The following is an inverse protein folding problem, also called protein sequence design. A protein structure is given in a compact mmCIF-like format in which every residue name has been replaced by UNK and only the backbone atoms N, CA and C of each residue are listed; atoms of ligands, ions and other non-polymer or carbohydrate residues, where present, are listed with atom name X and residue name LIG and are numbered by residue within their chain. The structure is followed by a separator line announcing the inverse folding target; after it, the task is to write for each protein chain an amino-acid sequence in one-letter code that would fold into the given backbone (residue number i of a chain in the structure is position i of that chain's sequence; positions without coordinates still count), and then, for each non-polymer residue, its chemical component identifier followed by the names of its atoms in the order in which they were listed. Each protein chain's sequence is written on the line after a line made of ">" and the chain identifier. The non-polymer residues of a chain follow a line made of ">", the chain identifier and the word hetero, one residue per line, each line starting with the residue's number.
data_IF_882314111867
#
_entry.id   IF_882314111867
#
_cell.length_a   1.000
_cell.length_b   1.000
_cell.length_c   1.000
_cell.angle_alpha   90.00
_cell.angle_beta   90.00
_cell.angle_gamma   90.00
#
_symmetry.space_group_name_H-M   'P 1'
#
loop_
_entity.id
_entity.type
_entity.pdbx_description
1 polymer ?
#
# COMPACT_ATOMS: atom_id res chain seq x y z
N UNK A 1 -21.21 11.57 -42.20
CA UNK A 1 -20.57 12.69 -41.64
C UNK A 1 -21.14 11.93 -39.98
N UNK A 2 -22.30 12.41 -39.81
CA UNK A 2 -23.09 12.39 -38.68
C UNK A 2 -22.90 11.20 -37.86
N UNK A 3 -22.94 9.62 -37.98
CA UNK A 3 -21.96 8.72 -37.67
C UNK A 3 -21.10 8.47 -37.02
N UNK A 4 -19.86 9.33 -36.81
CA UNK A 4 -18.88 9.81 -36.41
C UNK A 4 -18.94 10.80 -36.07
N UNK A 5 -19.63 11.66 -35.74
CA UNK A 5 -19.92 12.77 -34.44
C UNK A 5 -21.03 12.02 -33.36
N UNK A 6 -22.05 11.11 -33.90
CA UNK A 6 -23.02 9.91 -32.98
C UNK A 6 -21.63 9.51 -32.16
N UNK A 7 -20.80 8.55 -33.13
CA UNK A 7 -20.05 7.89 -32.09
C UNK A 7 -19.17 8.88 -31.36
N UNK A 8 -18.30 9.84 -31.58
CA UNK A 8 -17.45 10.44 -31.00
C UNK A 8 -18.04 11.11 -29.24
N UNK A 9 -19.70 11.86 -29.78
CA UNK A 9 -20.80 11.88 -28.22
C UNK A 9 -20.45 10.39 -27.68
N UNK A 10 -21.03 9.60 -28.15
CA UNK A 10 -21.30 8.52 -27.17
C UNK A 10 -19.75 8.26 -26.51
N UNK A 11 -19.04 8.34 -27.37
CA UNK A 11 -17.34 7.96 -26.57
C UNK A 11 -17.00 9.37 -25.51
N UNK A 12 -17.45 10.28 -26.00
CA UNK A 12 -17.62 11.58 -25.09
C UNK A 12 -18.30 10.99 -23.71
N UNK A 13 -19.47 10.65 -23.84
CA UNK A 13 -20.23 10.25 -22.91
C UNK A 13 -19.53 8.76 -21.81
N UNK A 14 -19.03 7.70 -22.41
CA UNK A 14 -18.06 7.11 -21.89
C UNK A 14 -16.64 7.25 -21.18
N UNK A 15 -16.59 7.88 -21.56
CA UNK A 15 -14.98 9.23 -20.54
C UNK A 15 -15.89 10.47 -19.57
N UNK A 16 -16.64 9.38 -19.03
CA UNK A 16 -16.98 10.57 -17.52
C UNK A 16 -16.53 10.88 -16.64
N UNK A 17 -16.18 9.36 -16.55
CA UNK A 17 -15.03 9.19 -15.38
C UNK A 17 -13.53 8.52 -15.40
N UNK A 18 -12.47 9.27 -14.84
CA UNK A 18 -10.94 8.67 -14.98
C UNK A 18 -10.23 8.61 -13.48
N UNK A 19 -9.29 7.84 -13.07
CA UNK A 19 -8.98 7.52 -12.48
C UNK A 19 -7.27 7.93 -12.47
N UNK A 20 -6.47 7.96 -11.58
CA UNK A 20 -5.08 8.70 -11.67
C UNK A 20 -4.74 8.43 -10.53
N UNK A 21 -3.58 7.84 -10.20
CA UNK A 21 -3.00 7.46 -8.57
C UNK A 21 -1.98 9.16 -9.03
N UNK A 22 -1.82 9.39 -7.86
CA UNK A 22 -1.64 11.07 -7.74
C UNK A 22 -0.21 10.49 -6.93
N UNK A 23 -0.41 9.77 -5.92
CA UNK A 23 1.07 9.45 -5.30
C UNK A 23 1.11 7.93 -4.22
N UNK A 24 2.07 7.15 -4.01
CA UNK A 24 1.84 6.22 -3.49
C UNK A 24 3.08 6.39 -2.84
N UNK A 25 2.66 6.00 -1.03
CA UNK A 25 3.95 5.82 -0.33
C UNK A 25 3.46 4.29 0.83
N UNK A 26 4.56 3.79 1.56
CA UNK A 26 4.31 2.55 2.38
C UNK A 26 2.95 3.02 3.04
N UNK A 27 2.96 3.79 3.55
CA UNK A 27 1.80 4.13 4.63
C UNK A 27 0.47 4.97 4.10
N UNK A 28 0.77 5.60 3.47
CA UNK A 28 -0.35 6.77 2.54
C UNK A 28 -0.20 6.62 1.38
N UNK A 29 -1.59 6.87 0.15
CA UNK A 29 -1.70 6.81 -1.03
C UNK A 29 -2.67 7.79 -1.18
N UNK A 30 -2.69 8.64 -2.51
CA UNK A 30 -3.89 9.32 -2.87
C UNK A 30 -3.76 9.12 -4.14
N UNK A 31 -5.23 8.78 -4.38
CA UNK A 31 -5.58 8.09 -5.72
C UNK A 31 -6.85 9.79 -6.23
N UNK A 32 -7.12 9.80 -7.19
CA UNK A 32 -7.32 11.09 -8.10
C UNK A 32 -8.84 10.52 -8.48
N UNK A 33 -10.05 11.11 -8.24
CA UNK A 33 -11.14 10.22 -9.54
C UNK A 33 -11.46 12.08 -10.04
N UNK A 34 -11.99 11.85 -11.24
CA UNK A 34 -12.09 13.35 -12.30
C UNK A 34 -13.38 12.49 -12.66
N UNK A 35 -14.47 13.44 -12.92
CA UNK A 35 -15.75 13.52 -13.30
C UNK A 35 -15.84 14.52 -14.28
N UNK A 36 -16.61 14.64 -15.26
CA UNK A 36 -17.31 15.56 -16.02
C UNK A 36 -18.45 15.48 -16.55
N UNK A 37 -19.22 14.75 -15.84
CA UNK A 37 -20.80 14.36 -16.18
C UNK A 37 -21.04 15.38 -15.61
N UNK A 38 -22.29 16.31 -16.33
CA UNK A 38 -23.03 17.51 -16.04
C UNK A 38 -23.91 17.40 -14.88
N UNK A 39 -24.89 15.99 -14.72
CA UNK A 39 -25.52 15.57 -13.57
C UNK A 39 -25.30 15.16 -12.95
N UNK A 40 -26.51 15.31 -11.37
CA UNK A 40 -25.73 14.31 -10.76
C UNK A 40 -25.32 12.94 -10.33
N UNK A 41 -24.05 12.73 -10.09
CA UNK A 41 -23.67 10.74 -10.33
C UNK A 41 -23.17 11.20 -9.04
N UNK A 42 -22.61 9.33 -8.44
CA UNK A 42 -22.21 8.81 -7.71
C UNK A 42 -21.09 7.98 -8.06
N UNK A 43 -19.78 8.14 -6.99
CA UNK A 43 -18.81 7.24 -6.86
C UNK A 43 -18.99 6.50 -6.04
N UNK A 44 -18.78 5.09 -5.67
CA UNK A 44 -19.04 4.25 -4.97
C UNK A 44 -17.34 3.53 -4.49
N UNK A 45 -16.42 3.77 -3.94
CA UNK A 45 -15.33 3.58 -3.53
C UNK A 45 -15.28 2.12 -2.27
N UNK A 46 -15.13 0.80 -3.06
CA UNK A 46 -14.42 -0.78 -1.61
C UNK A 46 -13.23 -0.64 -1.03
N UNK A 47 -13.07 -0.30 0.16
CA UNK A 47 -11.52 -0.04 0.58
C UNK A 47 -11.75 -1.75 1.40
N UNK A 48 -10.64 -2.14 1.02
CA UNK A 48 -10.55 -3.57 2.13
C UNK A 48 -10.06 -2.91 3.48
N UNK A 49 -10.48 -3.86 4.75
CA UNK A 49 -10.59 -3.51 5.99
C UNK A 49 -9.23 -3.12 6.75
N UNK A 50 -8.08 -3.03 5.66
CA UNK A 50 -6.96 -2.96 6.22
C UNK A 50 -6.51 -1.46 6.05
N UNK A 51 -7.31 -0.62 5.11
CA UNK A 51 -7.58 -0.10 4.59
C UNK A 51 -8.32 1.24 5.27
N UNK A 52 -7.81 3.06 5.83
CA UNK A 52 -8.52 3.67 6.71
C UNK A 52 -8.82 4.80 5.51
N UNK A 53 -9.99 4.92 4.95
CA UNK A 53 -10.26 6.17 4.32
C UNK A 53 -10.11 7.52 4.77
N UNK A 54 -9.43 8.27 4.22
CA UNK A 54 -9.50 9.81 4.66
C UNK A 54 -10.26 10.42 4.34
N UNK A 55 -11.68 10.72 4.93
CA UNK A 55 -13.16 11.34 4.62
C UNK A 55 -13.27 12.62 5.01
N UNK A 56 -12.09 13.96 5.48
CA UNK A 56 -12.23 14.76 6.57
C UNK A 56 -12.48 15.63 4.68
N UNK A 57 -13.79 16.64 4.88
CA UNK A 57 -14.09 17.44 3.87
C UNK A 57 -14.91 17.01 2.25
N UNK A 58 -14.81 15.66 2.65
CA UNK A 58 -15.62 15.37 1.22
C UNK A 58 -17.30 14.92 1.33
N UNK A 59 -17.56 14.83 -0.10
CA UNK A 59 -18.77 14.73 -0.33
C UNK A 59 -19.70 13.80 0.05
N UNK A 60 -19.29 12.80 1.04
CA UNK A 60 -19.79 11.42 2.09
C UNK A 60 -21.54 11.61 1.96
N UNK A 61 -21.89 10.46 0.51
CA UNK A 61 -23.70 10.57 0.73
C UNK A 61 -23.72 9.01 2.00
N UNK A 62 -22.94 8.25 2.02
CA UNK A 62 -23.13 6.80 2.48
C UNK A 62 -21.73 6.29 2.86
N UNK A 63 -21.72 5.72 3.55
CA UNK A 63 -20.83 4.69 4.28
C UNK A 63 -21.62 3.17 4.44
N UNK A 64 -21.18 2.11 4.01
CA UNK A 64 -21.62 0.60 3.90
C UNK A 64 -20.55 -0.30 4.12
N UNK A 65 -20.65 -0.87 5.84
CA UNK A 65 -19.68 -1.55 6.35
C UNK A 65 -20.41 -2.86 6.35
N UNK A 66 -19.22 -3.92 5.52
CA UNK A 66 -18.92 -5.06 5.42
C UNK A 66 -17.96 -5.94 6.48
N UNK A 67 -18.03 -7.35 6.27
CA UNK A 67 -17.57 -7.71 7.12
C UNK A 67 -15.92 -7.76 6.82
N UNK A 68 -16.01 -7.80 5.35
CA UNK A 68 -14.26 -7.33 4.93
C UNK A 68 -13.71 -6.56 4.12
N UNK A 69 -14.82 -5.26 3.97
CA UNK A 69 -14.56 -3.80 2.89
C UNK A 69 -15.40 -3.21 3.81
N UNK A 70 -15.29 -1.69 3.48
CA UNK A 70 -15.69 -0.42 3.55
C UNK A 70 -16.42 0.16 2.06
N UNK A 71 -17.53 0.17 2.20
CA UNK A 71 -17.68 1.06 1.14
C UNK A 71 -18.50 2.22 1.60
N UNK A 72 -17.56 3.42 0.17
CA UNK A 72 -17.65 4.88 0.62
C UNK A 72 -18.73 4.89 -0.47
N UNK A 73 -19.69 5.92 -0.41
CA UNK A 73 -20.60 7.06 -1.73
C UNK A 73 -20.35 7.82 -1.59
N UNK A 74 -19.92 8.47 -2.67
CA UNK A 74 -19.39 9.84 -2.57
C UNK A 74 -20.99 10.33 -3.56
N UNK A 75 -21.51 11.29 -3.42
CA UNK A 75 -22.45 12.17 -4.63
C UNK A 75 -21.94 13.28 -4.93
N UNK A 76 -22.20 13.34 -6.04
CA UNK A 76 -21.07 14.24 -7.03
C UNK A 76 -22.03 15.23 -8.02
N UNK A 77 -21.90 16.49 -7.86
CA UNK A 77 -22.59 17.35 -9.05
C UNK A 77 -21.72 18.02 -9.58
N UNK A 78 -21.72 18.42 -11.40
CA UNK A 78 -21.13 19.03 -12.38
C UNK A 78 -20.21 18.14 -12.49
N UNK A 79 -18.94 19.14 -13.02
CA UNK A 79 -17.44 18.24 -13.09
C UNK A 79 -17.09 18.37 -11.93
N UNK A 80 -16.14 17.56 -11.44
CA UNK A 80 -14.97 17.75 -10.13
C UNK A 80 -14.01 16.53 -10.08
N UNK A 81 -13.47 17.51 -9.31
CA UNK A 81 -12.37 16.36 -8.92
C UNK A 81 -11.87 16.23 -7.36
N UNK A 82 -11.85 14.96 -7.35
CA UNK A 82 -12.11 14.09 -5.68
C UNK A 82 -10.94 13.65 -5.81
N UNK A 83 -9.48 14.17 -5.17
CA UNK A 83 -8.79 13.81 -3.83
C UNK A 83 -8.52 13.00 -2.92
N UNK A 84 -8.53 11.30 -3.15
CA UNK A 84 -8.85 10.74 -2.33
C UNK A 84 -7.95 10.07 -1.32
N UNK A 85 -7.45 10.46 -0.44
CA UNK A 85 -6.12 9.95 0.72
C UNK A 85 -6.83 8.54 1.23
N UNK A 86 -5.91 7.59 1.41
CA UNK A 86 -5.92 6.31 2.10
C UNK A 86 -4.91 6.38 3.46
N UNK A 87 -5.30 5.49 4.26
CA UNK A 87 -4.02 5.03 5.11
C UNK A 87 -3.91 3.58 4.86
N UNK A 88 -3.01 3.30 4.69
CA UNK A 88 -2.36 1.53 4.64
C UNK A 88 -2.21 1.11 6.07
N UNK A 89 -2.93 0.35 6.69
CA UNK A 89 -2.65 -0.57 8.63
C UNK A 89 -1.26 -1.45 7.51
N UNK A 90 -0.18 -0.59 8.32
CA UNK A 90 0.86 -1.57 8.20
C UNK A 90 1.03 -2.77 8.94
N UNK A 91 0.25 -4.02 8.35
CA UNK A 91 0.50 -5.71 9.37
C UNK A 91 2.06 -5.58 9.59
N UNK A 92 2.33 -6.06 10.74
CA UNK A 92 3.53 -7.21 11.11
C UNK A 92 4.28 -7.99 10.51
N UNK A 93 5.66 -7.75 10.01
CA UNK A 93 5.96 -9.09 9.52
C UNK A 93 5.42 -10.50 9.58
N UNK A 94 5.38 -10.87 11.04
CA UNK A 94 4.61 -12.12 10.99
C UNK A 94 3.21 -12.19 10.47
N UNK A 95 2.91 -11.02 10.75
CA UNK A 95 0.72 -11.26 10.22
C UNK A 95 0.51 -11.26 8.24
N UNK A 96 2.09 -10.85 7.75
CA UNK A 96 1.65 -10.84 6.15
C UNK A 96 1.93 -12.46 5.77
N UNK A 97 0.93 -12.78 4.54
CA UNK A 97 1.48 -14.02 3.91
C UNK A 97 2.60 -14.04 3.55
N UNK A 98 3.24 -15.33 3.51
CA UNK A 98 4.56 -15.19 2.46
C UNK A 98 4.27 -15.43 1.24
N UNK A 99 2.87 -15.40 0.47
CA UNK A 99 2.98 -14.56 -0.92
C UNK A 99 2.08 -13.05 -1.05
N UNK A 100 3.46 -12.24 -1.18
CA UNK A 100 3.72 -11.32 -0.91
C UNK A 100 2.89 -10.16 -2.03
N UNK A 101 2.28 -11.08 -3.25
CA UNK A 101 1.84 -10.25 -4.57
C UNK A 101 -0.14 -9.55 -3.94
N UNK A 102 -0.05 -9.94 -2.74
CA UNK A 102 -1.55 -9.31 -2.45
C UNK A 102 -1.11 -7.50 -2.25
N UNK A 103 -0.96 -6.60 -3.01
CA UNK A 103 -1.38 -5.36 -2.54
C UNK A 103 -2.59 -5.01 -2.45
N UNK A 104 -3.15 -4.02 -1.23
CA UNK A 104 -4.00 -3.24 -1.62
C UNK A 104 -4.98 -3.46 -2.24
N UNK A 105 -6.17 -4.05 -2.57
CA UNK A 105 -6.87 -3.68 -3.40
C UNK A 105 -8.08 -2.29 -3.96
N UNK A 106 -8.06 -1.32 -4.29
CA UNK A 106 -9.07 -0.62 -4.04
C UNK A 106 -9.82 -1.00 -5.03
N UNK A 107 -11.32 -1.02 -5.15
CA UNK A 107 -12.15 -1.33 -6.20
C UNK A 107 -13.31 0.40 -6.38
N UNK A 108 -13.63 0.46 -7.34
CA UNK A 108 -14.16 1.96 -7.78
C UNK A 108 -15.53 2.22 -9.12
N UNK A 109 -16.32 2.62 -8.31
CA UNK A 109 -17.96 1.90 -9.70
C UNK A 109 -18.26 3.64 -9.81
N UNK A 110 -18.34 4.14 -10.69
CA UNK A 110 -19.11 5.10 -11.06
C UNK A 110 -20.66 5.27 -11.56
N UNK A 111 -21.57 5.93 -10.97
CA UNK A 111 -22.96 5.60 -11.62
C UNK A 111 -23.61 6.79 -11.65
N UNK A 112 -24.12 6.44 -12.73
CA UNK A 112 -25.11 8.08 -13.40
C UNK A 112 -26.41 7.58 -13.94
N UNK A 113 -27.15 8.00 -13.44
CA UNK A 113 -29.10 7.70 -13.40
C UNK A 113 -29.16 6.23 -13.20
N UNK A 114 -28.92 5.84 -12.06
CA UNK A 114 -28.97 4.49 -11.57
C UNK A 114 -28.20 3.48 -12.04
N UNK A 115 -27.23 3.84 -13.36
CA UNK A 115 -26.87 2.86 -13.73
C UNK A 115 -25.24 2.99 -13.74
N UNK A 116 -24.47 1.52 -13.75
CA UNK A 116 -22.91 1.59 -13.47
C UNK A 116 -22.32 1.69 -14.92
N UNK A 117 -21.61 3.10 -15.19
CA UNK A 117 -20.98 3.30 -16.76
C UNK A 117 -19.48 3.31 -16.36
N UNK A 118 -18.55 2.97 -15.40
CA UNK A 118 -17.44 3.05 -15.05
C UNK A 118 -17.00 2.14 -13.78
N UNK A 119 -15.99 1.31 -14.09
CA UNK A 119 -15.54 0.88 -13.31
C UNK A 119 -13.88 0.97 -12.77
N UNK A 120 -12.97 0.46 -12.16
CA UNK A 120 -11.22 0.65 -12.37
C UNK A 120 -11.49 -0.05 -10.83
N UNK A 121 -9.86 -0.49 -10.48
CA UNK A 121 -9.42 -1.15 -10.01
C UNK A 121 -8.12 -0.87 -9.70
N UNK A 122 -8.11 -0.52 -8.88
CA UNK A 122 -6.19 0.18 -8.43
C UNK A 122 -5.75 -1.14 -7.65
N UNK A 123 -4.45 -1.37 -7.92
CA UNK A 123 -3.66 -2.26 -6.73
C UNK A 123 -2.78 -1.31 -6.14
N UNK A 124 -2.28 -1.12 -4.92
CA UNK A 124 -1.49 -0.32 -3.92
C UNK A 124 -0.59 -1.55 -3.36
N UNK A 125 0.72 -1.57 -3.39
CA UNK A 125 1.86 -2.18 -3.19
C UNK A 125 1.91 -1.72 -1.36
N UNK A 126 2.25 -2.61 -0.61
CA UNK A 126 2.83 -2.24 0.43
C UNK A 126 4.27 -3.03 0.70
N UNK A 127 4.73 -2.20 1.13
CA UNK A 127 6.60 -2.69 1.44
C UNK A 127 6.44 -3.30 2.86
N UNK A 128 6.76 -4.77 2.66
CA UNK A 128 6.86 -5.55 3.65
C UNK A 128 8.40 -5.48 4.26
N UNK A 129 8.73 -4.75 5.02
CA UNK A 129 10.47 -4.45 5.45
C UNK A 129 11.00 -6.18 5.78
N UNK A 130 11.36 -6.81 5.23
CA UNK A 130 11.97 -7.92 5.20
C UNK A 130 13.58 -7.96 6.29
N UNK A 131 12.84 -7.83 7.27
CA UNK A 131 14.51 -8.07 8.42
C UNK A 131 15.04 -9.32 8.69
N UNK A 132 14.24 -10.23 8.02
CA UNK A 132 15.05 -11.97 8.00
C UNK A 132 16.51 -12.00 7.91
N UNK A 133 16.74 -11.39 6.38
CA UNK A 133 18.36 -11.27 6.38
C UNK A 133 18.96 -10.51 6.87
N UNK A 134 18.34 -9.54 7.76
CA UNK A 134 19.66 -8.65 8.34
C UNK A 134 19.62 -9.23 9.86
N UNK A 135 18.34 -9.97 10.59
CA UNK A 135 18.58 -10.59 11.47
C UNK A 135 19.51 -11.86 11.48
N UNK A 136 19.31 -13.00 10.24
CA UNK A 136 20.41 -13.67 10.24
C UNK A 136 22.17 -13.80 10.16
N UNK A 137 22.02 -12.14 9.16
CA UNK A 137 22.94 -11.61 8.96
C UNK A 137 23.82 -11.41 10.42
N UNK A 138 22.85 -10.62 11.09
CA UNK A 138 23.49 -10.40 12.40
C UNK A 138 24.20 -11.45 13.00
N UNK A 139 22.79 -12.44 13.60
CA UNK A 139 23.31 -13.94 14.31
C UNK A 139 24.64 -14.84 14.02
N UNK A 140 24.80 -14.92 12.26
CA UNK A 140 25.59 -15.53 12.16
C UNK A 140 27.00 -14.68 12.45
N UNK A 141 27.12 -13.15 12.18
CA UNK A 141 28.05 -12.59 12.25
C UNK A 141 28.79 -12.66 13.78
N UNK A 142 27.52 -12.24 14.70
CA UNK A 142 27.95 -12.47 16.23
C UNK A 142 28.45 -13.98 16.71
N UNK A 143 28.16 -15.34 16.10
CA UNK A 143 28.49 -16.41 16.03
C UNK A 143 29.88 -16.46 15.48
N UNK A 144 30.14 -15.84 14.45
CA UNK A 144 31.40 -16.30 13.76
C UNK A 144 32.51 -15.19 14.70
N UNK A 145 32.02 -13.95 15.13
CA UNK A 145 33.27 -13.34 16.19
C UNK A 145 33.08 -14.25 17.01
N UNK A 146 32.30 -14.39 17.58
CA UNK A 146 32.46 -15.37 18.94
C UNK A 146 33.48 -16.72 18.93
N UNK A 147 33.25 -17.02 18.12
CA UNK A 147 34.40 -18.09 17.45
C UNK A 147 36.09 -17.60 17.22
N UNK A 148 35.93 -16.30 16.56
CA UNK A 148 37.29 -15.58 16.45
C UNK A 148 37.67 -15.34 17.53
N UNK A 149 37.39 -14.75 18.67
CA UNK A 149 36.76 -14.39 20.03
C UNK A 149 38.05 -15.44 20.96
N UNK A 150 37.21 -16.86 20.76
CA UNK A 150 37.20 -17.72 21.87
C UNK A 150 39.07 -19.04 21.41
N UNK A 151 39.03 -18.56 20.22
CA UNK A 151 39.96 -19.28 19.37
C UNK A 151 41.41 -18.35 19.56
N UNK A 152 41.51 -17.04 18.74
CA UNK A 152 42.59 -16.22 18.87
C UNK A 152 42.79 -15.04 20.10
N UNK A 153 41.65 -15.08 20.94
CA UNK A 153 41.77 -13.77 21.88
C UNK A 153 41.46 -14.80 23.32
N UNK A 154 42.26 -15.88 22.95
CA UNK A 154 41.97 -16.73 24.57
C UNK A 154 43.01 -16.15 25.51
N UNK A 155 42.52 -15.94 26.83
CA UNK A 155 43.02 -15.23 27.89
C UNK A 155 44.13 -15.97 28.65
N UNK A 156 45.07 -17.33 27.88
CA UNK A 156 45.93 -18.17 28.18
C UNK A 156 47.68 -17.42 27.38
N UNK A 157 46.87 -16.87 26.72
CA UNK A 157 48.28 -16.45 25.66
C UNK A 157 49.16 -15.21 26.86
N UNK A 158 48.47 -14.34 27.48
CA UNK A 158 48.66 -13.35 27.99
C UNK A 158 49.95 -14.04 29.41
N UNK A 159 49.35 -15.18 29.86
CA UNK A 159 50.12 -16.14 31.07
C UNK A 159 51.71 -16.56 30.58
N UNK A 160 51.71 -16.72 29.52
CA UNK A 160 53.18 -17.54 29.30
C UNK A 160 54.21 -16.44 30.32
N UNK A 161 54.31 -16.41 30.73
CA UNK A 161 55.56 -16.45 31.94
C UNK A 161 56.18 -16.71 31.13
N UNK A 162 58.13 -16.42 30.82
CA UNK A 162 59.19 -17.60 30.68
C UNK A 162 59.70 -18.12 32.29
N UNK A 163 59.70 -19.39 31.81
CA UNK A 163 60.27 -20.25 32.48
C UNK A 163 61.63 -20.13 32.72
N UNK A 164 62.02 -18.76 33.72
CA UNK A 164 63.73 -18.55 34.08
C UNK A 164 64.54 -20.05 34.45
N UNK A 165 65.73 -19.56 33.33
CA UNK A 165 66.17 -21.65 33.42
C UNK A 165 67.12 -20.64 34.95
N UNK A 166 66.79 -21.72 36.29
CA UNK A 166 68.08 -22.14 36.90
C UNK A 166 68.58 -22.88 36.27
N UNK A 167 69.97 -22.85 36.09
CA UNK A 167 71.06 -23.99 35.87
C UNK A 167 71.90 -23.41 37.63
N UNK A 168 72.09 -24.21 38.50
CA UNK A 168 72.79 -24.72 39.49
C UNK A 168 74.32 -24.53 38.81
#
# INVERSE_FOLDING_TARGET
>A
MFILFGWLVMASSVLCFSCEIISTDCSKSIIRYTTTHPTTHFLAIEYPSNVIPHLISMPVYRIVEKKSSTIVIFCLKGKRVLDILWEKNLCRVWECSPYIDEGVVIKAVGVIEGKAVWGNRVVDWIVIPDFTVQFVAFNSFGILLTFIMKTYCRPENIFWKPRKNIRN
#
